data_IF_159529293344
#
_entry.id   IF_159529293344
#
_cell.length_a   1.000
_cell.length_b   1.000
_cell.length_c   1.000
_cell.angle_alpha   90.00
_cell.angle_beta   90.00
_cell.angle_gamma   90.00
#
_symmetry.space_group_name_H-M   'P 1'
#
loop_
_entity.id
_entity.type
_entity.pdbx_description
1 polymer ?
#
# COMPACT_ATOMS: atom_id res chain seq x y z
N UNK A 1 28.83 -12.05 20.15
CA UNK A 1 27.66 -12.20 19.25
C UNK A 1 26.47 -12.36 19.52
N UNK A 2 25.49 -12.34 19.82
CA UNK A 2 24.18 -12.38 20.05
C UNK A 2 23.45 -12.66 18.84
N UNK A 3 23.55 -13.89 18.19
CA UNK A 3 22.36 -14.32 17.28
C UNK A 3 21.00 -13.67 17.24
N UNK A 4 20.80 -12.49 16.88
CA UNK A 4 19.08 -11.88 17.44
C UNK A 4 18.60 -13.06 16.90
N UNK A 5 17.42 -14.07 17.40
CA UNK A 5 16.43 -14.97 16.54
C UNK A 5 15.87 -14.20 15.34
N UNK A 6 15.60 -14.20 14.58
CA UNK A 6 14.57 -13.82 13.63
C UNK A 6 13.66 -13.40 14.28
N UNK A 7 12.63 -12.28 14.28
CA UNK A 7 11.49 -12.14 15.08
C UNK A 7 10.43 -13.02 14.14
N UNK A 8 9.53 -13.22 15.05
CA UNK A 8 8.36 -14.00 14.21
C UNK A 8 7.68 -13.26 12.72
N UNK A 9 7.86 -12.12 13.14
CA UNK A 9 7.68 -11.15 11.75
C UNK A 9 8.26 -11.04 10.47
N UNK A 10 9.32 -11.53 10.73
CA UNK A 10 10.40 -11.83 9.44
C UNK A 10 9.91 -13.16 8.57
N UNK A 11 9.29 -13.74 9.55
CA UNK A 11 7.96 -15.38 8.49
C UNK A 11 6.99 -14.84 8.52
N UNK A 12 6.52 -13.72 9.02
CA UNK A 12 4.94 -13.06 8.04
C UNK A 12 5.16 -12.77 7.08
N UNK A 13 6.21 -11.85 6.79
CA UNK A 13 6.55 -11.60 5.13
C UNK A 13 7.11 -12.18 4.08
N UNK A 14 7.56 -13.66 4.68
CA UNK A 14 8.09 -14.35 3.27
C UNK A 14 6.94 -15.42 3.49
N UNK A 15 5.75 -15.36 4.33
CA UNK A 15 4.37 -16.66 4.27
C UNK A 15 3.56 -15.60 3.34
N UNK A 16 3.48 -14.29 3.42
CA UNK A 16 2.74 -13.50 2.40
C UNK A 16 2.95 -13.71 0.97
N UNK A 17 4.43 -13.74 1.29
CA UNK A 17 4.22 -13.75 -0.32
C UNK A 17 4.93 -14.61 -1.34
N UNK A 18 4.48 -16.03 0.11
CA UNK A 18 4.90 -17.05 -0.28
C UNK A 18 3.65 -17.98 -0.68
N UNK A 19 2.33 -17.30 -0.39
CA UNK A 19 0.84 -17.40 -0.05
C UNK A 19 0.47 -16.70 -1.67
N UNK A 20 0.82 -15.52 -1.92
CA UNK A 20 0.54 -14.79 -2.63
C UNK A 20 1.47 -15.27 -3.89
N UNK A 21 2.54 -16.02 -3.99
CA UNK A 21 3.05 -16.70 -5.31
C UNK A 21 2.48 -17.94 -5.50
N UNK A 22 1.93 -18.53 -4.56
CA UNK A 22 1.39 -20.38 -4.28
C UNK A 22 -0.38 -19.91 -5.30
N UNK A 23 -0.97 -18.84 -4.45
CA UNK A 23 -2.39 -18.53 -4.87
C UNK A 23 -2.34 -18.09 -6.15
N UNK A 24 -0.87 -17.50 -7.18
CA UNK A 24 -1.11 -16.60 -7.95
C UNK A 24 -0.57 -17.59 -8.95
N UNK A 25 -0.05 -19.32 -8.62
CA UNK A 25 0.40 -20.67 -9.82
C UNK A 25 -1.30 -21.02 -9.41
N UNK A 26 -1.80 -21.47 -8.47
CA UNK A 26 -3.21 -21.71 -8.57
C UNK A 26 -4.15 -21.48 -9.65
N UNK A 27 -4.54 -20.49 -9.32
CA UNK A 27 -5.33 -19.41 -10.22
C UNK A 27 -4.71 -19.51 -11.68
N UNK A 28 -3.61 -19.12 -12.14
CA UNK A 28 -2.33 -19.41 -13.47
C UNK A 28 -3.19 -21.11 -14.07
N UNK A 29 -3.26 -21.66 -13.17
CA UNK A 29 -3.92 -23.23 -13.71
C UNK A 29 -4.88 -23.42 -14.55
N UNK A 30 -5.60 -22.44 -13.08
CA UNK A 30 -7.65 -22.66 -13.45
C UNK A 30 -7.99 -21.61 -14.31
N UNK A 31 -7.68 -20.73 -14.22
CA UNK A 31 -8.71 -19.27 -15.17
C UNK A 31 -8.02 -19.21 -16.32
N UNK A 32 -7.01 -20.39 -17.16
CA UNK A 32 -6.48 -19.78 -18.37
C UNK A 32 -5.85 -18.64 -18.68
N UNK A 33 -5.62 -17.52 -17.53
CA UNK A 33 -5.09 -16.61 -17.61
C UNK A 33 -3.77 -16.56 -18.62
N UNK A 34 -3.87 -15.86 -19.35
CA UNK A 34 -3.03 -15.55 -20.93
C UNK A 34 -1.77 -15.62 -20.32
N UNK A 35 -0.82 -16.31 -20.67
CA UNK A 35 0.89 -16.45 -20.44
C UNK A 35 1.54 -14.78 -19.96
N UNK A 36 0.90 -13.91 -21.22
CA UNK A 36 1.23 -12.60 -21.53
C UNK A 36 1.58 -11.75 -20.05
N UNK A 37 0.46 -12.05 -18.97
CA UNK A 37 0.25 -11.50 -17.92
C UNK A 37 0.52 -12.52 -17.01
N UNK A 38 0.80 -13.64 -16.98
CA UNK A 38 0.78 -14.35 -15.54
C UNK A 38 1.99 -14.76 -15.51
N UNK A 39 3.21 -14.53 -16.52
CA UNK A 39 4.87 -14.31 -16.54
C UNK A 39 5.49 -13.60 -15.98
N UNK A 40 5.39 -12.50 -16.35
CA UNK A 40 5.70 -11.50 -15.16
C UNK A 40 4.91 -11.03 -14.18
N UNK A 41 3.81 -11.02 -14.08
CA UNK A 41 3.29 -11.49 -12.62
C UNK A 41 4.22 -12.68 -11.36
N UNK A 42 4.20 -13.63 -11.75
CA UNK A 42 5.07 -14.79 -10.88
C UNK A 42 6.48 -14.07 -10.74
N UNK A 43 7.22 -13.72 -12.06
CA UNK A 43 8.21 -13.06 -11.65
C UNK A 43 8.45 -11.98 -11.15
N UNK A 44 7.55 -11.33 -10.79
CA UNK A 44 7.91 -10.27 -9.44
C UNK A 44 7.84 -10.50 -8.19
N UNK A 45 6.51 -11.40 -8.24
CA UNK A 45 5.87 -11.99 -6.34
C UNK A 45 7.65 -12.90 -6.42
N UNK A 46 8.12 -13.52 -7.35
CA UNK A 46 9.32 -14.64 -7.06
C UNK A 46 10.24 -13.86 -6.75
N UNK A 47 10.63 -12.55 -7.58
CA UNK A 47 11.72 -11.54 -7.19
C UNK A 47 11.98 -10.68 -5.79
N UNK A 48 10.72 -10.64 -5.68
CA UNK A 48 10.23 -10.18 -4.03
C UNK A 48 10.37 -11.34 -2.87
N UNK A 49 10.11 -12.66 -2.95
CA UNK A 49 10.65 -13.98 -2.46
C UNK A 49 11.93 -13.77 -1.88
N UNK A 50 12.85 -14.09 -3.30
CA UNK A 50 14.55 -13.90 -3.44
C UNK A 50 14.82 -12.89 -3.11
N UNK A 51 14.76 -11.72 -2.79
CA UNK A 51 15.31 -10.17 -2.38
C UNK A 51 15.15 -10.33 -0.74
N UNK A 52 13.61 -11.21 -0.03
CA UNK A 52 13.49 -11.16 1.65
C UNK A 52 14.22 -12.05 1.77
N UNK A 53 14.94 -13.03 1.35
CA UNK A 53 15.47 -14.44 1.10
C UNK A 53 17.21 -13.55 1.38
N UNK A 54 17.42 -12.99 0.25
CA UNK A 54 18.62 -12.53 0.10
C UNK A 54 19.22 -11.41 1.09
N UNK A 55 18.26 -10.67 1.63
CA UNK A 55 18.31 -9.64 2.59
C UNK A 55 18.39 -10.17 3.83
N UNK A 56 18.16 -11.33 4.28
CA UNK A 56 18.78 -11.70 5.54
C UNK A 56 20.20 -12.14 5.44
N UNK A 57 20.89 -12.09 4.81
CA UNK A 57 22.36 -12.27 5.05
C UNK A 57 23.64 -11.55 4.88
N UNK A 58 22.61 -10.38 4.04
CA UNK A 58 23.44 -8.96 4.30
C UNK A 58 23.82 -8.19 4.80
N UNK A 59 24.34 -7.79 5.82
CA UNK A 59 24.84 -6.74 7.03
C UNK A 59 25.37 -5.81 6.33
N UNK A 60 25.96 -5.47 5.31
CA UNK A 60 26.69 -4.48 4.66
C UNK A 60 26.17 -4.02 3.24
N UNK A 61 25.31 -2.88 3.06
CA UNK A 61 25.89 -2.25 2.02
C UNK A 61 25.33 -2.35 0.67
N UNK A 62 25.15 -1.86 -0.24
CA UNK A 62 23.60 -0.52 -0.04
C UNK A 62 23.44 -0.27 -1.66
N UNK A 63 22.13 -0.61 -1.67
CA UNK A 63 21.66 -0.18 -2.95
C UNK A 63 20.08 -0.38 -2.60
N UNK A 64 19.75 0.63 -2.82
CA UNK A 64 18.39 1.54 -2.74
C UNK A 64 17.71 1.19 -3.65
N UNK A 65 18.50 0.52 -4.73
CA UNK A 65 18.15 0.01 -6.20
C UNK A 65 16.93 -1.14 -6.25
N UNK A 66 17.30 -1.96 -5.78
CA UNK A 66 16.71 -3.18 -5.29
C UNK A 66 15.18 -3.06 -4.62
N UNK A 67 15.26 -2.26 -3.51
CA UNK A 67 14.20 -2.22 -2.98
C UNK A 67 13.17 -0.94 -3.48
N UNK A 68 14.08 -0.41 -4.31
CA UNK A 68 12.94 0.46 -5.39
C UNK A 68 12.46 -0.58 -6.43
N UNK A 69 13.19 -1.21 -6.87
CA UNK A 69 12.53 -2.24 -8.23
C UNK A 69 10.86 -2.54 -7.50
N UNK A 70 11.48 -3.25 -6.39
CA UNK A 70 10.18 -4.31 -6.02
C UNK A 70 9.18 -3.57 -5.24
N UNK A 71 9.32 -2.44 -4.70
CA UNK A 71 8.05 -1.38 -4.51
C UNK A 71 7.16 -0.95 -5.48
N UNK A 72 8.03 -0.69 -6.32
CA UNK A 72 7.56 0.03 -7.64
C UNK A 72 6.79 -1.31 -8.19
N UNK A 73 7.77 -2.44 -8.33
CA UNK A 73 6.92 -3.51 -9.35
C UNK A 73 5.44 -3.92 -8.53
N UNK A 74 5.28 -4.47 -7.20
CA UNK A 74 4.44 -4.53 -6.59
C UNK A 74 3.19 -3.46 -6.21
N UNK A 75 3.89 -2.26 -6.11
CA UNK A 75 2.80 -0.56 -6.40
C UNK A 75 2.06 -1.11 -7.33
N UNK A 76 2.65 -0.67 -8.85
CA UNK A 76 2.05 -0.76 -10.01
C UNK A 76 1.41 -2.41 -10.08
N UNK A 77 1.84 -3.10 -9.49
CA UNK A 77 0.77 -4.13 -10.14
C UNK A 77 -0.58 -4.70 -9.05
N UNK A 78 -0.07 -3.99 -7.59
CA UNK A 78 -1.43 -3.30 -7.39
C UNK A 78 -2.49 -2.49 -7.89
N UNK A 79 -2.15 -2.04 -8.97
CA UNK A 79 -3.31 -0.37 -9.25
C UNK A 79 -3.39 -0.94 -10.32
N UNK A 80 -2.29 -1.78 -11.37
CA UNK A 80 -3.05 -1.70 -13.14
C UNK A 80 -3.43 -3.45 -12.77
N UNK A 81 -3.35 -4.27 -12.22
CA UNK A 81 -3.48 -5.69 -12.77
C UNK A 81 -5.01 -5.75 -12.47
N UNK A 82 -5.67 -6.31 -13.15
CA UNK A 82 -6.95 -7.36 -12.75
C UNK A 82 -7.09 -8.01 -12.03
N UNK A 83 -8.06 -8.03 -10.96
CA UNK A 83 -8.69 -9.15 -9.85
C UNK A 83 -8.27 -10.23 -10.45
N UNK A 84 -8.33 -11.09 -9.95
CA UNK A 84 -7.43 -11.62 -8.41
C UNK A 84 -6.23 -11.19 -8.27
N UNK A 85 -5.46 -10.80 -9.66
CA UNK A 85 -4.13 -10.61 -9.56
C UNK A 85 -3.25 -9.44 -8.65
N UNK A 86 -4.05 -8.36 -8.99
CA UNK A 86 -3.71 -6.91 -8.11
C UNK A 86 -3.76 -7.30 -6.69
N UNK A 87 -4.49 -7.89 -6.14
CA UNK A 87 -4.63 -8.59 -4.55
C UNK A 87 -3.31 -9.21 -4.11
N UNK A 88 -2.93 -10.21 -4.81
CA UNK A 88 -1.35 -10.61 -5.07
C UNK A 88 -0.76 -9.70 -4.77
N UNK A 89 -0.28 -8.48 -5.45
CA UNK A 89 0.48 -7.85 -5.58
C UNK A 89 0.52 -6.84 -4.17
N UNK A 90 -0.84 -6.90 -3.76
CA UNK A 90 -1.08 -5.75 -2.31
C UNK A 90 -0.63 -7.06 -1.02
N UNK A 91 -1.20 -7.68 -1.43
CA UNK A 91 -0.57 -9.21 -0.05
C UNK A 91 1.02 -8.97 -0.46
N UNK A 92 1.71 -9.09 -1.27
CA UNK A 92 2.78 -8.66 -1.43
C UNK A 92 3.21 -7.46 -0.92
N UNK A 93 2.74 -6.77 -1.24
CA UNK A 93 3.20 -5.20 -1.26
C UNK A 93 3.42 -4.85 0.76
N UNK A 94 2.33 -5.39 0.91
CA UNK A 94 2.04 -5.15 2.44
C UNK A 94 2.92 -6.39 3.69
N UNK A 95 3.17 -7.42 2.70
CA UNK A 95 4.25 -8.41 3.19
C UNK A 95 5.90 -8.19 3.45
N UNK A 96 5.76 -7.38 2.13
CA UNK A 96 7.36 -6.56 2.50
C UNK A 96 7.45 -5.45 3.52
N UNK A 97 6.16 -4.13 3.14
CA UNK A 97 6.13 -3.85 4.10
C UNK A 97 6.67 -3.84 5.86
N UNK A 98 5.77 -5.38 6.00
CA UNK A 98 5.83 -6.06 7.33
C UNK A 98 7.38 -6.52 7.52
N UNK A 99 7.80 -7.01 6.60
CA UNK A 99 9.26 -7.07 6.93
C UNK A 99 10.48 -6.09 7.06
N UNK A 100 9.83 -4.72 6.24
CA UNK A 100 10.61 -3.54 6.28
C UNK A 100 10.43 -3.19 7.41
N UNK A 101 9.76 -3.08 7.60
CA UNK A 101 9.35 -2.69 9.70
C UNK A 101 10.26 -3.50 11.01
N UNK A 102 9.86 -4.49 10.43
CA UNK A 102 10.35 -5.76 11.63
C UNK A 102 12.11 -5.32 10.93
N UNK A 103 12.35 -5.28 10.43
CA UNK A 103 13.97 -5.51 10.26
C UNK A 103 14.51 -3.73 10.66
N UNK A 104 13.93 -2.99 10.18
CA UNK A 104 14.15 -1.51 9.88
C UNK A 104 14.31 -0.42 11.64
N UNK A 105 12.50 -0.74 12.11
CA UNK A 105 11.94 -0.17 13.04
C UNK A 105 12.39 -0.37 14.47
N UNK A 106 13.00 0.33 15.25
CA UNK A 106 13.63 -0.30 16.87
C UNK A 106 12.32 -0.87 17.33
N UNK A 107 12.30 -1.82 18.10
CA UNK A 107 11.17 -2.52 18.67
C UNK A 107 10.94 -1.51 20.02
N UNK A 108 9.36 -1.32 19.86
CA UNK A 108 8.64 0.05 20.47
C UNK A 108 7.21 -0.66 20.38
N UNK A 109 6.28 -0.18 20.98
CA UNK A 109 4.40 -0.22 21.02
C UNK A 109 4.29 -0.17 19.59
N UNK A 110 4.85 0.98 19.20
CA UNK A 110 4.51 1.20 17.57
C UNK A 110 4.73 0.69 16.80
N UNK A 111 5.90 -0.09 16.81
CA UNK A 111 5.93 -0.98 15.65
C UNK A 111 5.34 -2.11 16.01
N UNK A 112 5.19 -2.66 16.94
CA UNK A 112 4.37 -3.82 17.58
C UNK A 112 2.76 -3.48 16.73
N UNK A 113 2.03 -2.35 17.19
CA UNK A 113 0.49 -2.02 16.75
C UNK A 113 0.72 -1.98 15.49
N UNK A 114 2.04 -1.61 14.73
CA UNK A 114 2.03 -1.03 12.79
C UNK A 114 1.92 -2.89 12.59
N UNK A 115 2.83 -3.44 12.77
CA UNK A 115 3.24 -5.13 12.46
C UNK A 115 1.94 -5.77 12.60
N UNK A 116 0.97 -5.59 13.54
CA UNK A 116 0.12 -6.33 14.08
C UNK A 116 -1.08 -6.10 12.87
N UNK A 117 -1.51 -4.37 12.55
CA UNK A 117 -2.25 -4.06 11.54
C UNK A 117 -2.10 -4.11 10.19
N UNK A 118 -0.72 -4.19 10.17
CA UNK A 118 0.17 -5.26 8.29
C UNK A 118 -0.59 -6.67 8.31
N UNK A 119 -0.17 -7.06 9.81
CA UNK A 119 -0.51 -8.72 9.72
C UNK A 119 -2.13 -8.80 8.85
N UNK A 120 -2.88 -8.02 9.87
CA UNK A 120 -4.68 -8.01 9.71
C UNK A 120 -4.60 -7.96 8.34
N UNK A 121 -4.17 -7.10 7.94
CA UNK A 121 -4.27 -6.30 6.49
C UNK A 121 -3.86 -7.72 5.07
N UNK A 122 -2.66 -8.02 5.38
CA UNK A 122 -2.14 -9.51 5.10
C UNK A 122 -3.85 -10.59 4.83
N UNK A 123 -3.92 -10.88 6.06
CA UNK A 123 -5.22 -11.76 5.77
C UNK A 123 -6.28 -11.90 5.39
N UNK A 124 -6.68 -10.51 6.20
CA UNK A 124 -7.89 -9.77 5.30
C UNK A 124 -7.81 -9.77 3.69
N UNK A 125 -6.63 -9.19 2.97
CA UNK A 125 -6.02 -9.52 1.42
C UNK A 125 -6.00 -11.01 1.52
N UNK A 126 -5.28 -11.80 1.82
CA UNK A 126 -6.18 -13.77 1.47
C UNK A 126 -7.42 -13.58 1.24
N UNK A 127 -8.09 -13.61 2.70
CA UNK A 127 -9.03 -13.96 2.98
C UNK A 127 -9.87 -13.31 1.93
N UNK A 128 -9.99 -12.15 1.19
CA UNK A 128 -10.82 -11.57 -0.09
C UNK A 128 -10.59 -12.34 -0.96
N UNK A 129 -9.72 -13.09 -1.19
CA UNK A 129 -9.64 -14.36 -2.46
C UNK A 129 -10.48 -15.45 -2.32
N UNK A 130 -11.07 -15.36 -1.46
CA UNK A 130 -12.02 -16.87 -1.49
C UNK A 130 -13.56 -16.25 -0.83
N UNK A 131 -13.74 -14.91 -0.63
CA UNK A 131 -15.29 -14.32 -0.05
C UNK A 131 -16.10 -14.10 -1.30
N UNK A 132 -17.20 -14.43 -1.21
CA UNK A 132 -18.40 -13.48 -1.67
C UNK A 132 -18.89 -11.87 -1.35
N UNK A 133 -19.38 -11.36 -2.13
CA UNK A 133 -19.15 -9.52 -2.25
C UNK A 133 -19.28 -9.22 -1.16
N UNK A 134 -20.20 -9.95 -0.49
CA UNK A 134 -19.87 -9.40 1.07
C UNK A 134 -18.70 -8.90 1.62
N UNK A 135 -18.55 -10.11 1.69
CA UNK A 135 -17.29 -10.22 2.25
C UNK A 135 -15.93 -9.46 2.04
N UNK A 136 -15.99 -9.37 0.55
CA UNK A 136 -15.58 -8.88 -0.30
C UNK A 136 -15.28 -6.72 0.21
N UNK A 137 -16.33 -6.61 0.86
CA UNK A 137 -16.85 -5.15 0.95
C UNK A 137 -15.85 -5.03 2.86
N UNK A 138 -16.29 -5.72 3.45
CA UNK A 138 -15.19 -5.60 4.44
C UNK A 138 -14.19 -5.72 4.27
N UNK A 139 -13.49 -6.84 3.99
CA UNK A 139 -11.96 -6.54 3.82
C UNK A 139 -11.26 -5.64 2.74
N UNK A 140 -12.04 -4.98 2.02
CA UNK A 140 -11.78 -3.98 0.83
C UNK A 140 -11.49 -3.01 1.66
N UNK A 141 -12.52 -2.49 2.60
CA UNK A 141 -12.67 -1.33 3.31
C UNK A 141 -10.97 -1.47 4.48
N UNK A 142 -11.39 -2.58 4.96
CA UNK A 142 -9.86 -3.10 5.73
C UNK A 142 -8.87 -2.21 5.19
N UNK A 143 -8.39 -3.11 3.85
CA UNK A 143 -7.13 -2.88 2.63
C UNK A 143 -7.18 -1.01 2.31
N UNK A 144 -8.56 -0.46 2.29
CA UNK A 144 -8.25 0.91 1.99
C UNK A 144 -8.11 2.05 3.04
N UNK A 145 -8.19 1.48 4.37
CA UNK A 145 -7.68 1.93 5.65
C UNK A 145 -6.47 1.67 5.90
N UNK A 146 -5.95 0.94 5.46
CA UNK A 146 -4.77 0.36 5.97
C UNK A 146 -3.79 1.14 4.56
N UNK A 147 -3.93 1.44 3.21
CA UNK A 147 -3.41 2.09 2.60
C UNK A 147 -3.75 4.00 2.49
N UNK A 148 -4.79 4.00 3.17
CA UNK A 148 -5.52 5.66 3.67
C UNK A 148 -4.62 5.82 5.26
N UNK A 149 -3.23 6.90 4.82
CA UNK A 149 -3.09 6.74 6.72
C UNK A 149 -3.46 7.89 6.87
N UNK A 150 -4.85 8.07 7.19
CA UNK A 150 -5.23 8.36 8.32
C UNK A 150 -5.48 7.88 9.74
N UNK A 151 -5.49 8.98 10.96
CA UNK A 151 -5.35 8.69 11.91
C UNK A 151 -7.53 7.75 11.86
N UNK A 152 -6.98 6.96 12.96
CA UNK A 152 -5.76 6.36 14.00
C UNK A 152 -5.06 4.77 12.92
N UNK A 153 -5.19 4.87 12.08
CA UNK A 153 -4.77 3.79 11.11
C UNK A 153 -3.39 4.10 10.44
N UNK A 154 -2.56 5.47 10.56
CA UNK A 154 -1.66 5.90 9.46
C UNK A 154 -0.07 5.19 10.45
N UNK A 155 -0.10 4.36 11.25
CA UNK A 155 1.05 4.12 12.29
C UNK A 155 2.02 2.80 11.35
N UNK A 156 1.41 2.52 10.15
CA UNK A 156 2.15 1.16 9.38
C UNK A 156 2.90 2.22 8.58
N UNK A 157 1.82 3.18 7.85
CA UNK A 157 2.66 4.21 6.94
C UNK A 157 3.97 5.32 7.26
N UNK A 158 3.25 5.49 8.52
CA UNK A 158 4.38 6.70 9.86
C UNK A 158 5.39 5.73 9.93
N UNK A 159 5.39 4.07 10.20
CA UNK A 159 6.97 3.49 10.58
C UNK A 159 7.90 3.00 9.47
N UNK A 160 7.26 2.81 8.21
CA UNK A 160 7.60 2.89 6.80
C UNK A 160 8.04 3.65 6.67
N UNK A 161 7.53 5.13 6.44
CA UNK A 161 8.63 6.25 5.74
C UNK A 161 9.36 6.69 7.00
N UNK A 162 9.48 6.83 8.54
CA UNK A 162 10.42 6.93 9.02
C UNK A 162 11.64 6.08 8.82
N UNK A 163 11.52 4.86 8.95
CA UNK A 163 12.04 3.72 8.79
C UNK A 163 13.05 3.65 7.22
N UNK A 164 12.77 4.68 6.34
CA UNK A 164 13.28 4.83 5.28
C UNK A 164 14.51 5.41 4.88
N UNK A 165 14.98 5.08 4.11
CA UNK A 165 16.13 6.10 3.77
C UNK A 165 15.64 7.24 2.56
N UNK A 166 15.80 8.52 2.36
CA UNK A 166 15.36 9.66 1.64
C UNK A 166 14.29 9.42 0.51
N UNK A 167 15.43 8.31 -0.42
CA UNK A 167 14.74 8.12 -1.68
C UNK A 167 14.01 6.89 -1.28
N UNK A 168 14.07 6.04 -0.83
CA UNK A 168 12.74 4.80 -0.69
C UNK A 168 11.75 5.58 0.54
N UNK A 169 11.87 6.53 0.84
CA UNK A 169 10.82 7.04 1.63
C UNK A 169 10.02 7.75 0.99
N UNK A 170 10.41 8.54 -0.14
CA UNK A 170 9.61 8.93 -1.43
C UNK A 170 8.74 7.96 -2.01
N UNK A 171 9.33 6.86 -2.53
CA UNK A 171 9.32 5.53 -2.97
C UNK A 171 7.67 4.81 -2.16
N UNK A 172 8.35 4.69 -1.02
CA UNK A 172 6.75 4.40 -0.07
C UNK A 172 5.72 5.48 -0.06
N UNK A 173 6.04 6.58 -0.18
CA UNK A 173 4.78 7.77 -0.15
C UNK A 173 3.92 7.65 -1.30
N UNK A 174 4.43 7.51 -3.02
CA UNK A 174 3.88 7.35 -3.63
C UNK A 174 3.35 5.87 -3.85
N UNK A 175 3.53 5.21 -3.80
CA UNK A 175 3.19 3.91 -3.72
C UNK A 175 1.88 2.93 -2.75
N UNK A 176 1.95 3.68 -1.55
CA UNK A 176 1.29 3.90 -0.20
C UNK A 176 -0.13 4.79 -0.84
N UNK A 177 -0.02 5.86 -1.39
CA UNK A 177 -1.00 6.76 -2.24
C UNK A 177 -1.25 5.63 -3.43
N UNK A 178 -0.98 5.56 -3.89
CA UNK A 178 -1.68 4.66 -5.41
C UNK A 178 -2.41 4.06 -5.28
N UNK A 179 -1.48 2.70 -4.42
CA UNK A 179 -2.39 1.34 -3.99
C UNK A 179 -3.67 2.08 -3.07
N UNK A 180 -3.77 3.01 -2.49
CA UNK A 180 -4.73 3.41 -1.69
C UNK A 180 -5.79 4.19 -2.62
N UNK A 181 -5.80 4.67 -3.39
CA UNK A 181 -6.39 5.29 -4.63
C UNK A 181 -7.37 3.90 -5.44
N UNK A 182 -6.20 3.45 -5.66
CA UNK A 182 -6.72 1.84 -6.72
C UNK A 182 -7.68 1.33 -5.31
N UNK A 183 -7.33 1.10 -4.49
CA UNK A 183 -8.36 0.41 -3.31
C UNK A 183 -9.74 1.33 -3.15
N UNK A 184 -9.84 2.81 -3.50
CA UNK A 184 -11.15 3.46 -3.14
C UNK A 184 -11.83 3.01 -4.44
N UNK A 185 -11.25 3.01 -5.73
CA UNK A 185 -12.15 2.85 -6.43
C UNK A 185 -12.94 1.63 -6.39
N UNK A 186 -12.65 0.39 -6.21
CA UNK A 186 -12.55 -1.11 -5.81
C UNK A 186 -13.63 -0.89 -4.76
N UNK A 187 -13.52 0.27 -3.99
CA UNK A 187 -15.22 -0.06 -2.85
C UNK A 187 -15.54 1.30 -2.99
N UNK A 188 -15.49 2.19 -3.80
CA UNK A 188 -16.78 3.20 -4.15
C UNK A 188 -18.25 2.25 -5.12
N UNK A 189 -17.34 0.99 -5.50
CA UNK A 189 -18.71 0.82 -6.57
C UNK A 189 -19.59 -0.18 -5.44
N UNK A 190 -19.31 -0.67 -4.21
CA UNK A 190 -20.00 -0.81 -2.94
C UNK A 190 -20.29 -0.08 -2.01
N UNK A 191 -20.16 1.07 -1.49
CA UNK A 191 -20.69 2.19 -0.97
C UNK A 191 -21.56 3.64 -1.94
N UNK A 192 -22.81 3.41 -1.37
CA UNK A 192 -23.72 4.21 -1.77
C UNK A 192 -22.97 5.63 -0.96
N UNK A 193 -22.98 7.22 -1.87
CA UNK A 193 -22.62 8.40 -1.04
C UNK A 193 -22.62 8.39 0.18
N UNK A 194 -23.63 8.19 0.78
CA UNK A 194 -23.55 8.21 1.82
C UNK A 194 -22.96 7.76 2.95
N UNK A 195 -21.75 6.60 2.88
CA UNK A 195 -21.21 6.57 3.68
C UNK A 195 -19.47 7.07 3.09
N UNK A 196 -19.26 8.25 2.29
CA UNK A 196 -17.92 8.72 1.72
C UNK A 196 -18.06 9.79 2.83
N UNK A 197 -18.92 10.98 3.15
CA UNK A 197 -18.51 11.73 4.26
C UNK A 197 -17.80 11.60 5.04
N UNK A 198 -17.21 10.16 5.75
CA UNK A 198 -16.88 9.93 6.98
C UNK A 198 -15.14 10.39 6.56
N UNK A 199 -14.65 10.05 5.22
CA UNK A 199 -13.07 10.30 5.12
C UNK A 199 -12.74 11.66 4.77
N UNK A 200 -13.36 12.48 4.16
CA UNK A 200 -13.53 14.04 4.44
C UNK A 200 -13.32 14.25 6.21
N UNK A 201 -13.91 14.19 6.55
CA UNK A 201 -13.91 14.19 8.37
C UNK A 201 -12.61 13.55 9.15
N UNK A 202 -12.49 12.12 8.74
CA UNK A 202 -11.19 11.80 9.00
C UNK A 202 -9.54 12.34 8.41
N UNK A 203 -9.87 12.92 7.43
CA UNK A 203 -9.17 13.75 6.51
C UNK A 203 -8.69 14.78 7.21
N UNK A 204 -9.43 15.74 7.39
CA UNK A 204 -9.47 16.80 8.30
C UNK A 204 -8.93 16.70 9.80
N UNK A 205 -9.11 15.90 10.31
CA UNK A 205 -8.89 15.43 11.52
C UNK A 205 -7.04 14.83 11.65
N UNK A 206 -7.17 13.75 10.66
CA UNK A 206 -5.59 13.51 10.45
C UNK A 206 -4.78 14.59 10.05
N UNK A 207 -5.15 15.72 9.79
CA UNK A 207 -4.25 16.86 8.79
C UNK A 207 -3.82 17.62 9.77
N UNK A 208 -4.99 18.14 10.98
CA UNK A 208 -4.58 19.03 11.99
C UNK A 208 -3.95 18.35 12.54
N UNK A 209 -4.01 17.16 12.90
CA UNK A 209 -3.18 15.83 13.97
C UNK A 209 -1.87 15.78 13.55
N UNK A 210 -1.94 15.64 12.27
CA UNK A 210 -0.49 15.52 11.68
C UNK A 210 0.42 16.83 11.93
N UNK A 211 -0.20 17.79 11.38
CA UNK A 211 0.36 18.95 11.37
C UNK A 211 0.87 19.94 12.60
N UNK A 212 0.16 19.00 13.67
CA UNK A 212 0.42 19.74 15.28
C UNK A 212 1.63 18.97 14.99
N UNK A 213 1.74 17.43 15.50
CA UNK A 213 2.60 16.45 14.92
C UNK A 213 4.28 17.08 14.71
N UNK A 214 4.17 17.09 13.27
CA UNK A 214 5.06 17.69 12.58
C UNK A 214 5.75 18.94 12.89
N UNK A 215 5.53 19.73 13.67
CA UNK A 215 5.75 21.08 14.11
C UNK A 215 6.34 20.88 15.42
N UNK A 216 5.91 19.97 16.08
CA UNK A 216 6.58 19.52 17.56
C UNK A 216 7.59 18.67 17.73
N UNK A 217 8.05 18.28 16.38
CA UNK A 217 9.01 16.68 16.09
C UNK A 217 10.17 17.46 15.26
N UNK A 218 11.46 17.40 16.78
CA UNK A 218 13.40 17.82 16.12
C UNK A 218 13.40 16.79 15.49
N UNK A 219 13.38 16.11 15.07
CA UNK A 219 13.86 14.94 13.74
C UNK A 219 13.14 15.43 12.75
N UNK A 220 14.24 15.72 11.42
CA UNK A 220 13.42 15.55 10.31
C UNK A 220 12.62 14.40 9.56
N UNK A 221 13.17 13.42 9.83
CA UNK A 221 12.57 12.14 9.29
C UNK A 221 11.45 12.33 9.76
N UNK A 222 10.79 12.36 11.15
CA UNK A 222 9.72 12.32 12.08
C UNK A 222 8.41 13.63 11.39
N UNK A 223 9.03 14.95 11.31
CA UNK A 223 8.55 15.82 10.46
C UNK A 223 8.22 15.39 9.05
N UNK A 224 8.82 15.28 8.34
CA UNK A 224 8.47 14.47 6.76
C UNK A 224 7.93 13.80 6.83
N UNK A 225 7.35 12.76 7.75
CA UNK A 225 6.25 11.58 7.77
C UNK A 225 5.54 12.07 8.13
N UNK A 226 5.21 12.97 9.30
CA UNK A 226 3.71 13.69 9.27
C UNK A 226 3.47 14.43 8.63
N UNK A 227 4.33 15.23 7.74
CA UNK A 227 3.96 16.70 6.42
C UNK A 227 3.10 15.48 5.24
N UNK A 228 3.78 14.57 4.98
CA UNK A 228 3.31 14.02 4.71
C UNK A 228 1.88 13.17 4.52
N UNK A 229 1.92 12.70 6.12
CA UNK A 229 0.41 11.90 6.23
C UNK A 229 -0.76 12.83 6.07
N UNK A 230 0.09 14.54 6.28
CA UNK A 230 -0.42 16.00 6.55
C UNK A 230 -1.49 15.98 4.62
N UNK A 231 -0.46 15.82 3.99
CA UNK A 231 -0.61 16.70 2.19
C UNK A 231 -1.27 15.09 1.73
N UNK A 232 -1.35 14.26 2.40
CA UNK A 232 -2.00 12.81 1.98
C UNK A 232 -3.77 12.94 2.66
N UNK A 233 -3.50 13.69 3.64
CA UNK A 233 -5.15 13.57 4.35
C UNK A 233 -6.05 14.93 3.66
N UNK A 234 -5.30 15.93 3.30
CA UNK A 234 -5.69 16.88 2.86
C UNK A 234 -5.98 16.39 0.76
N UNK A 235 -5.13 15.75 0.33
CA UNK A 235 -5.86 15.34 -0.77
C UNK A 235 -6.96 14.34 -0.49
N UNK A 236 -7.07 13.30 -0.14
CA UNK A 236 -8.05 12.67 0.24
C UNK A 236 -9.25 13.60 0.71
N UNK A 237 -9.37 14.33 1.40
CA UNK A 237 -10.14 15.63 1.52
C UNK A 237 -10.62 16.10 0.63
N UNK A 238 -9.61 16.69 0.10
CA UNK A 238 -10.00 17.36 -1.60
C UNK A 238 -11.15 16.75 -2.58
N UNK A 239 -10.46 15.12 -2.58
CA UNK A 239 -11.05 14.25 -3.36
C UNK A 239 -12.39 14.30 -3.05
N UNK A 240 -12.88 13.99 -1.74
CA UNK A 240 -14.19 13.49 -1.27
C UNK A 240 -14.80 14.94 -1.47
N UNK A 241 -14.25 16.20 -1.68
CA UNK A 241 -15.29 17.60 -1.72
C UNK A 241 -15.27 17.83 -3.83
N UNK A 242 -14.75 16.92 -4.59
CA UNK A 242 -14.58 16.93 -5.98
C UNK A 242 -15.82 15.77 -6.62
N UNK A 243 -16.18 14.90 -5.39
CA UNK A 243 -17.37 13.76 -5.25
C UNK A 243 -18.41 14.46 -4.78
N UNK A 244 -19.47 15.48 -4.57
CA UNK A 244 -20.15 16.14 -3.88
C UNK A 244 -21.50 15.13 -3.71
N UNK A 245 -21.62 14.78 -2.53
CA UNK A 245 -23.27 13.77 -2.33
C UNK A 245 -24.23 14.83 -2.85
N UNK A 246 -24.61 14.39 -4.00
CA UNK A 246 -26.07 14.42 -4.68
C UNK A 246 -25.89 16.09 -5.71
N UNK A 247 -26.49 16.06 -7.18
CA UNK A 247 -27.30 16.48 -7.34
C UNK A 247 -26.95 17.95 -8.40
N UNK A 248 -26.27 17.99 -9.01
CA UNK A 248 -26.50 18.16 -10.60
C UNK A 248 -25.04 18.32 -10.76
N UNK A 249 -25.46 17.46 -12.83
CA UNK A 249 -24.18 17.44 -13.27
C UNK A 249 -23.84 16.12 -14.03
N UNK A 250 -24.40 15.16 -14.05
CA UNK A 250 -25.17 13.80 -15.03
C UNK A 250 -24.38 13.91 -15.95
N UNK A 251 -23.47 14.76 -16.80
CA UNK A 251 -23.00 15.33 -17.96
C UNK A 251 -21.50 15.17 -18.09
N UNK A 252 -20.79 15.43 -16.99
CA UNK A 252 -19.67 15.09 -17.40
C UNK A 252 -18.63 14.01 -17.27
N UNK A 253 -19.22 12.77 -16.41
CA UNK A 253 -18.99 11.47 -16.52
C UNK A 253 -19.07 10.81 -17.49
N UNK A 254 -18.40 11.04 -19.19
CA UNK A 254 -18.45 10.14 -20.36
C UNK A 254 -17.53 9.05 -19.27
N UNK A 255 -17.52 7.83 -19.41
CA UNK A 255 -17.83 6.72 -18.53
C UNK A 255 -16.26 6.31 -19.30
N UNK A 256 -15.67 6.78 -20.25
CA UNK A 256 -14.40 5.94 -20.34
C UNK A 256 -13.30 6.87 -20.56
N UNK A 257 -13.15 8.06 -20.29
CA UNK A 257 -12.42 9.10 -20.14
C UNK A 257 -10.96 9.63 -18.61
N UNK A 258 -12.19 9.21 -18.05
CA UNK A 258 -11.50 9.84 -16.53
C UNK A 258 -10.91 8.15 -16.50
N UNK A 259 -11.03 6.82 -16.59
CA UNK A 259 -10.02 5.74 -16.36
C UNK A 259 -8.58 5.97 -16.71
N UNK A 260 -8.74 6.09 -17.91
CA UNK A 260 -7.24 6.39 -18.97
C UNK A 260 -6.78 7.75 -18.17
N UNK A 261 -7.24 8.86 -18.42
CA UNK A 261 -6.56 10.32 -17.16
C UNK A 261 -6.19 9.64 -15.90
N UNK A 262 -6.56 8.84 -15.21
CA UNK A 262 -6.25 8.38 -13.80
C UNK A 262 -5.10 7.58 -13.86
N UNK A 263 -5.18 6.22 -14.62
CA UNK A 263 -4.11 5.33 -14.81
C UNK A 263 -3.28 5.83 -15.61
N UNK A 264 -3.09 7.00 -16.18
CA UNK A 264 -2.39 7.96 -17.05
C UNK A 264 -1.33 8.84 -15.75
N UNK A 265 -2.25 9.49 -15.05
CA UNK A 265 -1.91 10.29 -13.50
C UNK A 265 -0.92 9.22 -12.60
N UNK A 266 -1.48 8.36 -12.95
CA UNK A 266 -0.69 7.16 -11.57
C UNK A 266 0.49 6.59 -12.26
N UNK A 267 0.74 6.16 -13.32
CA UNK A 267 1.77 6.24 -14.16
C UNK A 267 2.72 7.01 -14.48
N UNK A 268 2.03 8.72 -14.51
CA UNK A 268 2.77 9.52 -14.82
C UNK A 268 3.33 9.78 -13.38
N UNK A 269 2.99 9.57 -12.04
CA UNK A 269 3.56 10.09 -10.83
C UNK A 269 4.98 8.81 -10.64
N UNK A 270 4.21 7.54 -10.93
CA UNK A 270 5.39 6.57 -11.23
C UNK A 270 6.30 7.08 -12.17
N UNK A 271 6.68 7.26 -13.04
CA UNK A 271 7.73 8.05 -14.16
C UNK A 271 8.44 8.77 -13.66
N UNK A 272 7.99 9.90 -12.84
CA UNK A 272 8.61 11.13 -12.84
C UNK A 272 10.01 10.64 -11.88
N UNK A 273 9.02 9.71 -10.37
CA UNK A 273 9.74 9.77 -9.22
C UNK A 273 10.76 8.61 -9.26
N UNK A 274 10.54 7.60 -10.03
CA UNK A 274 11.74 6.53 -10.59
C UNK A 274 12.89 7.22 -11.45
N UNK A 275 12.60 7.97 -12.36
CA UNK A 275 13.76 8.51 -13.86
C UNK A 275 14.47 10.03 -13.21
N UNK A 276 13.60 10.72 -12.50
CA UNK A 276 14.79 11.88 -11.87
C UNK A 276 15.54 11.36 -10.48
N UNK A 277 15.77 10.11 -10.07
CA UNK A 277 17.00 9.93 -9.18
C UNK A 277 18.27 8.96 -9.96
#
# INVERSE_FOLDING_TARGET
>A
MKRTSPSAWWGVGLASVLIAGGAFVAFSWEAEISSFVSLPAGAILLSCFCAILWQKDTSRISDDAVPIILLAGLGLGGVIAVEPINRLFMIGLLGYGGFFLSRHMAASLQKTLALVHLGLAVVFGIVTLFLDETGLMVAGLFLLVTFLPLVPFHLPFLGVVRSSRESLAGVWVVVWLATGLSQLKNVEEFFHLEGLWIIPVFALVSAGYASLKAAGHLLPREGIAYAAITLLALLWGLLATFFPCGGMGSSLWNRGRIADEWDVAVLCLFTRTVWDT
#
